data_IF_430045133449
#
_entry.id   IF_430045133449
#
_cell.length_a   1.000
_cell.length_b   1.000
_cell.length_c   1.000
_cell.angle_alpha   90.00
_cell.angle_beta   90.00
_cell.angle_gamma   90.00
#
_symmetry.space_group_name_H-M   'P 1'
#
loop_
_entity.id
_entity.type
_entity.pdbx_description
1 polymer ?
#
# COMPACT_ATOMS: atom_id res chain seq x y z
N UNK A 1 42.91 2.46 -42.59
CA UNK A 1 42.14 0.97 -41.87
C UNK A 1 40.49 1.51 -42.02
N UNK A 2 39.36 1.08 -42.96
CA UNK A 2 38.34 1.43 -43.74
C UNK A 2 37.52 0.60 -42.67
N UNK A 3 36.01 2.13 -42.63
CA UNK A 3 35.09 1.81 -41.96
C UNK A 3 34.21 0.79 -42.50
N UNK A 4 33.71 0.43 -42.29
CA UNK A 4 33.05 -0.52 -43.01
C UNK A 4 31.66 -0.45 -42.50
N UNK A 5 30.44 0.20 -43.22
CA UNK A 5 29.26 0.73 -43.33
C UNK A 5 28.41 -0.47 -43.41
N UNK A 6 27.26 -0.80 -42.19
CA UNK A 6 27.03 -1.87 -41.87
C UNK A 6 25.41 -1.12 -42.51
N UNK A 7 25.20 -1.27 -43.48
CA UNK A 7 23.48 -0.64 -43.94
C UNK A 7 22.74 -1.80 -43.33
N UNK A 8 21.33 -1.14 -42.53
CA UNK A 8 20.56 -1.53 -42.05
C UNK A 8 19.40 -2.08 -43.22
N UNK A 9 18.83 -3.07 -43.01
CA UNK A 9 18.10 -3.81 -44.23
C UNK A 9 16.53 -3.02 -43.82
N UNK A 10 15.85 -2.11 -44.55
CA UNK A 10 14.35 -1.91 -44.55
C UNK A 10 13.67 -2.94 -44.23
N UNK A 11 12.59 -3.24 -43.46
CA UNK A 11 11.42 -4.75 -43.23
C UNK A 11 10.76 -4.22 -44.40
N UNK A 12 10.22 -4.90 -45.26
CA UNK A 12 9.22 -4.91 -46.11
C UNK A 12 8.17 -5.47 -45.89
N UNK A 13 6.93 -4.74 -46.27
CA UNK A 13 5.42 -4.84 -45.33
C UNK A 13 5.33 -6.20 -46.37
N UNK A 14 4.64 -7.10 -45.76
CA UNK A 14 3.72 -8.24 -46.21
C UNK A 14 2.41 -7.92 -46.83
N UNK A 15 2.79 -8.05 -48.34
CA UNK A 15 1.58 -8.68 -49.43
C UNK A 15 1.17 -9.14 -49.37
N UNK A 16 0.05 -9.61 -48.85
CA UNK A 16 -0.66 -11.51 -49.27
C UNK A 16 -2.10 -10.73 -48.40
N UNK A 17 -2.93 -9.73 -48.90
CA UNK A 17 -4.25 -10.31 -48.92
C UNK A 17 -5.04 -10.76 -49.10
N UNK A 18 -5.44 -12.26 -48.40
CA UNK A 18 -6.24 -13.52 -48.46
C UNK A 18 -7.73 -12.69 -48.51
N UNK A 19 -8.48 -12.70 -49.84
CA UNK A 19 -10.01 -12.55 -49.53
C UNK A 19 -10.95 -13.85 -48.34
N UNK A 20 -11.24 -12.94 -47.25
CA UNK A 20 -11.77 -14.10 -46.27
C UNK A 20 -13.45 -14.24 -47.29
N UNK A 21 -13.64 -15.56 -46.97
CA UNK A 21 -15.12 -16.19 -47.35
C UNK A 21 -16.32 -15.50 -46.30
N UNK A 22 -17.44 -15.15 -47.53
CA UNK A 22 -18.59 -14.33 -47.32
C UNK A 22 -18.91 -15.07 -46.01
N UNK A 23 -19.43 -13.73 -45.11
CA UNK A 23 -19.95 -14.17 -43.75
C UNK A 23 -21.59 -14.29 -44.11
N UNK A 24 -22.18 -15.56 -43.46
CA UNK A 24 -23.80 -15.83 -43.76
C UNK A 24 -24.65 -14.62 -43.29
N UNK A 25 -25.62 -14.39 -43.59
CA UNK A 25 -26.83 -13.17 -43.07
C UNK A 25 -27.18 -13.94 -41.62
N UNK A 26 -27.33 -13.23 -40.45
CA UNK A 26 -27.98 -13.75 -39.40
C UNK A 26 -29.05 -13.95 -39.93
N UNK A 27 -29.37 -15.47 -40.07
CA UNK A 27 -31.08 -15.89 -39.77
C UNK A 27 -31.62 -15.10 -38.57
N UNK A 28 -33.04 -14.80 -38.40
CA UNK A 28 -33.68 -13.94 -37.37
C UNK A 28 -33.75 -15.02 -36.41
N UNK A 29 -33.21 -15.13 -35.08
CA UNK A 29 -33.10 -15.70 -33.94
C UNK A 29 -34.41 -15.18 -32.75
N UNK A 30 -35.57 -15.95 -33.51
CA UNK A 30 -36.56 -15.50 -31.88
C UNK A 30 -35.57 -15.18 -30.79
N UNK A 31 -37.32 -15.12 -29.67
CA UNK A 31 -37.11 -14.91 -28.38
C UNK A 31 -36.01 -16.49 -27.55
N UNK A 32 -35.05 -15.85 -27.04
CA UNK A 32 -34.44 -16.65 -26.65
C UNK A 32 -35.15 -16.92 -24.88
N UNK A 33 -36.04 -17.54 -24.28
CA UNK A 33 -36.61 -17.82 -22.90
C UNK A 33 -35.24 -17.98 -21.87
N UNK A 34 -35.23 -16.99 -21.52
CA UNK A 34 -33.99 -16.67 -19.89
C UNK A 34 -34.37 -17.26 -19.29
N UNK A 35 -33.88 -18.78 -19.49
CA UNK A 35 -34.20 -19.68 -18.41
C UNK A 35 -33.40 -18.93 -17.15
N UNK A 36 -33.55 -19.04 -15.82
CA UNK A 36 -32.69 -18.51 -14.56
C UNK A 36 -31.48 -19.15 -14.68
N UNK A 37 -30.66 -18.88 -14.90
CA UNK A 37 -29.31 -19.63 -15.36
C UNK A 37 -29.29 -20.12 -13.36
N UNK A 38 -28.81 -21.52 -13.40
CA UNK A 38 -28.17 -22.20 -12.33
C UNK A 38 -27.24 -21.48 -11.48
N UNK A 39 -27.84 -21.13 -9.84
CA UNK A 39 -26.98 -20.26 -9.82
C UNK A 39 -25.44 -21.08 -9.25
N UNK A 40 -24.55 -20.99 -9.91
CA UNK A 40 -23.12 -21.58 -9.92
C UNK A 40 -22.55 -21.65 -8.78
N UNK A 41 -23.24 -22.16 -7.49
CA UNK A 41 -22.87 -22.33 -5.78
C UNK A 41 -21.17 -22.71 -6.22
N UNK A 42 -20.33 -21.22 -5.69
CA UNK A 42 -19.20 -21.38 -5.57
C UNK A 42 -18.88 -21.96 -4.34
N UNK A 43 -18.10 -23.01 -4.11
CA UNK A 43 -17.52 -24.00 -3.12
C UNK A 43 -16.11 -23.55 -2.89
N UNK A 44 -15.70 -23.35 -1.39
CA UNK A 44 -14.77 -23.16 -0.78
C UNK A 44 -13.63 -24.11 -1.64
N UNK A 45 -12.63 -23.46 -1.64
CA UNK A 45 -11.12 -24.37 -2.53
C UNK A 45 -10.38 -25.65 -1.40
N UNK A 46 -10.88 -25.02 0.13
CA UNK A 46 -10.04 -25.35 0.94
C UNK A 46 -11.06 -26.87 1.61
N UNK A 47 -12.64 -26.84 1.94
CA UNK A 47 -13.27 -27.80 2.19
C UNK A 47 -14.24 -27.98 1.28
N UNK A 48 -14.57 -27.44 0.35
CA UNK A 48 -15.73 -28.05 -0.56
C UNK A 48 -17.17 -27.75 0.07
N UNK A 49 -16.86 -26.73 0.71
CA UNK A 49 -18.16 -26.33 1.19
C UNK A 49 -18.99 -25.14 0.50
N UNK A 50 -19.64 -25.28 -0.01
CA UNK A 50 -20.46 -23.90 -0.93
C UNK A 50 -20.67 -23.15 -0.33
N UNK A 51 -19.94 -22.10 -0.18
CA UNK A 51 -19.96 -20.34 0.19
C UNK A 51 -21.05 -19.60 -0.99
N UNK A 52 -22.01 -18.83 0.00
CA UNK A 52 -22.88 -17.57 -0.55
C UNK A 52 -21.51 -16.69 -0.74
N UNK A 53 -21.01 -16.81 -1.41
CA UNK A 53 -19.92 -15.38 -1.60
C UNK A 53 -19.12 -15.68 -2.96
N UNK A 54 -18.28 -14.34 -3.61
CA UNK A 54 -17.42 -14.91 -4.64
C UNK A 54 -15.91 -14.92 -4.08
N UNK A 55 -15.89 -15.54 -2.50
CA UNK A 55 -14.90 -15.84 -1.91
C UNK A 55 -14.18 -17.06 -1.97
N UNK A 56 -13.33 -17.41 -2.38
CA UNK A 56 -12.55 -18.68 -2.75
C UNK A 56 -12.11 -19.33 -1.87
N UNK A 57 -12.35 -18.63 -0.21
CA UNK A 57 -12.10 -19.72 0.68
C UNK A 57 -13.11 -19.19 1.98
N UNK A 58 -13.92 -20.02 2.74
CA UNK A 58 -14.89 -19.51 3.81
C UNK A 58 -14.23 -19.15 5.26
N UNK A 59 -14.62 -18.60 6.14
CA UNK A 59 -14.73 -18.07 7.18
C UNK A 59 -13.28 -19.11 8.12
N UNK A 60 -14.30 -20.36 8.09
CA UNK A 60 -13.35 -21.81 9.25
C UNK A 60 -11.79 -21.55 8.37
N UNK A 61 -11.89 -22.05 7.25
CA UNK A 61 -10.71 -22.33 6.12
C UNK A 61 -9.80 -20.94 6.44
N UNK A 62 -10.10 -19.75 6.52
CA UNK A 62 -9.50 -18.11 6.42
C UNK A 62 -9.21 -18.30 8.24
N UNK A 63 -9.77 -19.10 8.78
CA UNK A 63 -9.29 -18.90 10.21
C UNK A 63 -7.93 -20.04 10.60
N UNK A 64 -8.40 -21.08 9.76
CA UNK A 64 -7.17 -22.09 10.01
C UNK A 64 -5.99 -22.04 9.37
N UNK A 65 -6.09 -21.37 8.49
CA UNK A 65 -4.55 -20.85 7.58
C UNK A 65 -4.12 -19.47 8.42
N UNK A 66 -4.74 -18.78 8.83
CA UNK A 66 -4.25 -17.33 9.75
C UNK A 66 -3.60 -18.37 11.03
N UNK A 67 -4.34 -19.27 11.75
CA UNK A 67 -3.92 -20.30 12.74
C UNK A 67 -2.22 -21.32 12.36
N UNK A 68 -2.33 -21.53 11.64
CA UNK A 68 -0.89 -22.40 10.65
C UNK A 68 -0.23 -21.11 10.56
N UNK A 69 -0.32 -20.16 10.08
CA UNK A 69 0.46 -18.56 9.70
C UNK A 69 1.09 -18.34 11.00
N UNK A 70 0.79 -17.97 12.15
CA UNK A 70 0.81 -17.54 13.55
C UNK A 70 2.03 -18.67 13.96
N UNK A 71 1.51 -19.62 14.09
CA UNK A 71 2.18 -21.02 14.41
C UNK A 71 3.01 -20.77 14.02
N UNK A 72 3.52 -21.02 12.73
CA UNK A 72 4.72 -21.41 11.73
C UNK A 72 5.61 -20.43 12.16
N UNK A 73 5.16 -18.85 12.05
CA UNK A 73 5.64 -17.99 12.55
C UNK A 73 5.94 -17.24 13.61
N UNK A 74 5.52 -17.88 14.89
CA UNK A 74 6.32 -18.19 15.92
C UNK A 74 7.43 -19.14 16.40
N UNK A 75 6.87 -20.25 15.76
CA UNK A 75 8.25 -21.03 15.89
C UNK A 75 9.25 -21.16 14.79
N UNK A 76 9.38 -19.86 13.80
CA UNK A 76 10.58 -19.69 13.42
C UNK A 76 11.28 -21.00 11.70
N UNK A 77 9.19 -21.08 11.69
CA UNK A 77 9.19 -22.13 10.56
C UNK A 77 8.84 -21.49 9.36
N UNK A 78 8.58 -21.54 7.61
CA UNK A 78 7.78 -21.14 6.64
C UNK A 78 6.39 -21.13 7.10
N UNK A 79 6.05 -20.51 6.74
CA UNK A 79 4.36 -20.27 6.73
C UNK A 79 3.69 -21.34 5.54
N UNK A 80 4.32 -22.01 4.73
CA UNK A 80 4.18 -22.71 3.51
C UNK A 80 4.75 -24.36 3.74
N UNK A 81 5.67 -24.17 4.26
CA UNK A 81 5.94 -25.56 4.05
C UNK A 81 6.66 -26.32 5.34
N UNK A 82 6.51 -25.46 6.22
CA UNK A 82 7.01 -25.61 7.90
C UNK A 82 8.46 -25.64 8.17
N UNK A 83 9.32 -25.68 6.53
CA UNK A 83 10.45 -26.04 7.21
C UNK A 83 11.23 -24.79 7.92
N UNK A 84 12.92 -24.30 8.50
CA UNK A 84 13.14 -23.22 8.84
C UNK A 84 13.39 -22.09 7.67
N UNK A 85 12.91 -21.02 8.49
CA UNK A 85 12.79 -19.92 7.89
C UNK A 85 13.85 -18.82 7.70
N UNK A 86 14.43 -18.13 6.79
CA UNK A 86 15.32 -17.26 6.85
C UNK A 86 15.37 -16.43 7.83
N UNK A 87 16.31 -16.28 8.53
CA UNK A 87 16.18 -14.80 9.24
C UNK A 87 15.46 -13.60 8.78
N UNK A 88 15.11 -12.89 9.29
CA UNK A 88 14.05 -11.68 8.76
C UNK A 88 13.05 -11.83 7.54
N UNK A 89 12.47 -13.19 7.40
CA UNK A 89 11.45 -13.37 5.87
C UNK A 89 10.72 -14.30 6.76
N UNK A 90 9.13 -14.41 6.05
CA UNK A 90 8.57 -15.20 6.79
C UNK A 90 7.99 -17.14 5.85
N UNK A 91 9.27 -17.24 5.00
CA UNK A 91 9.43 -18.33 3.72
C UNK A 91 10.74 -18.49 4.40
N UNK A 92 11.09 -20.35 3.82
CA UNK A 92 12.34 -21.08 3.77
C UNK A 92 13.10 -20.16 2.53
N UNK A 93 14.58 -20.55 2.79
CA UNK A 93 15.54 -20.51 1.90
C UNK A 93 14.53 -20.90 0.23
N UNK A 94 14.39 -22.40 0.24
CA UNK A 94 14.09 -22.64 -1.33
C UNK A 94 12.49 -21.80 -1.85
N UNK A 95 11.71 -21.28 -0.73
CA UNK A 95 10.56 -20.75 -1.29
C UNK A 95 11.34 -19.42 -1.14
N UNK A 96 11.33 -18.59 -1.05
CA UNK A 96 12.34 -17.09 -1.39
C UNK A 96 12.87 -17.48 -2.86
N UNK A 97 13.93 -18.52 -2.70
CA UNK A 97 14.35 -18.91 -4.16
C UNK A 97 13.60 -18.57 -5.15
N UNK A 98 12.80 -19.77 -5.18
CA UNK A 98 11.37 -19.64 -6.00
C UNK A 98 10.77 -18.61 -6.55
N UNK A 99 10.22 -17.61 -5.19
CA UNK A 99 9.79 -16.86 -6.14
C UNK A 99 10.96 -15.70 -6.68
N UNK A 100 12.10 -15.29 -6.41
CA UNK A 100 12.57 -14.99 -7.17
C UNK A 100 12.93 -15.16 -8.54
N UNK A 101 13.23 -16.30 -8.81
CA UNK A 101 13.42 -17.30 -9.68
C UNK A 101 12.06 -17.04 -10.59
N UNK A 102 10.80 -16.92 -9.91
CA UNK A 102 9.80 -16.24 -11.18
C UNK A 102 9.71 -14.88 -11.11
N UNK A 103 10.00 -14.05 -10.21
CA UNK A 103 10.00 -12.78 -10.47
C UNK A 103 10.65 -12.53 -11.76
N UNK A 104 12.03 -12.99 -11.70
CA UNK A 104 13.37 -13.05 -12.83
C UNK A 104 12.84 -13.04 -14.04
N UNK A 105 12.04 -14.45 -14.19
CA UNK A 105 11.59 -14.93 -15.41
C UNK A 105 10.29 -14.40 -15.79
N UNK A 106 9.72 -13.85 -14.78
CA UNK A 106 8.68 -12.29 -15.45
C UNK A 106 9.07 -11.20 -15.46
N UNK A 107 10.21 -10.80 -15.53
CA UNK A 107 10.63 -9.06 -15.12
C UNK A 107 11.80 -9.49 -16.96
N UNK A 108 12.10 -10.80 -17.58
CA UNK A 108 12.76 -10.88 -18.40
C UNK A 108 12.06 -11.24 -20.01
N UNK A 109 10.59 -11.51 -19.49
CA UNK A 109 9.42 -11.66 -20.38
C UNK A 109 9.02 -10.53 -20.39
N UNK A 110 9.25 -9.38 -19.60
CA UNK A 110 8.36 -7.57 -19.79
C UNK A 110 6.62 -7.91 -19.16
N UNK A 111 6.38 -9.11 -18.38
CA UNK A 111 5.57 -9.47 -18.00
C UNK A 111 5.05 -8.75 -16.66
N UNK A 112 3.80 -8.84 -16.10
CA UNK A 112 3.31 -8.22 -15.55
C UNK A 112 3.61 -9.02 -13.45
N UNK A 113 4.00 -8.92 -12.66
CA UNK A 113 4.37 -9.31 -11.55
C UNK A 113 3.05 -10.06 -11.24
N UNK A 114 2.14 -9.97 -11.35
CA UNK A 114 0.78 -10.39 -10.67
C UNK A 114 0.10 -11.44 -11.41
N UNK A 115 0.00 -10.80 -13.01
CA UNK A 115 -0.46 -11.35 -14.23
C UNK A 115 0.54 -11.78 -15.07
N UNK A 116 0.40 -12.05 -16.46
CA UNK A 116 1.11 -12.43 -17.34
C UNK A 116 0.87 -11.34 -18.56
N UNK A 117 -0.37 -10.36 -18.37
CA UNK A 117 -0.29 -9.23 -19.31
C UNK A 117 1.57 -8.56 -18.82
N UNK A 118 1.65 -8.10 -20.22
CA UNK A 118 2.72 -7.10 -20.84
C UNK A 118 2.96 -5.90 -19.48
N UNK A 119 4.10 -5.81 -18.52
CA UNK A 119 3.98 -4.10 -17.69
C UNK A 119 4.61 -3.08 -18.46
N UNK A 120 4.32 -1.88 -18.46
CA UNK A 120 3.93 -0.92 -18.52
C UNK A 120 5.61 -0.81 -18.33
N UNK A 121 6.27 0.09 -19.10
CA UNK A 121 7.83 0.45 -19.22
C UNK A 121 8.17 1.05 -17.97
N UNK A 122 9.35 0.90 -17.67
CA UNK A 122 9.90 1.68 -15.97
C UNK A 122 8.78 0.66 -15.11
N UNK A 123 7.99 -0.21 -15.31
CA UNK A 123 7.16 -0.48 -14.04
C UNK A 123 7.03 -2.00 -13.87
N UNK A 124 6.75 -2.80 -12.73
CA UNK A 124 6.77 -4.05 -12.48
C UNK A 124 4.77 -4.62 -13.15
N UNK A 125 4.33 -3.83 -13.11
CA UNK A 125 2.80 -4.10 -13.06
C UNK A 125 2.45 -3.82 -14.44
N UNK A 126 1.10 -4.48 -15.30
CA UNK A 126 0.67 -3.61 -16.60
C UNK A 126 -0.58 -2.36 -15.98
N UNK A 127 -0.24 -1.90 -16.96
CA UNK A 127 -1.54 -0.81 -17.14
C UNK A 127 -2.97 -1.22 -15.84
N UNK A 128 -3.65 -2.21 -15.79
CA UNK A 128 -4.77 -2.92 -15.04
C UNK A 128 -4.50 -3.14 -13.60
N UNK A 129 -3.42 -3.27 -13.17
CA UNK A 129 -3.11 -3.40 -12.30
C UNK A 129 -2.87 -2.05 -11.23
N UNK A 130 -1.80 -1.04 -12.57
CA UNK A 130 -1.80 0.24 -11.78
C UNK A 130 -2.69 0.68 -12.12
N UNK A 131 -3.72 0.42 -12.64
CA UNK A 131 -5.02 1.33 -12.16
C UNK A 131 -5.75 1.13 -11.01
N UNK A 132 -5.76 -0.12 -10.62
CA UNK A 132 -6.57 -1.04 -9.64
C UNK A 132 -5.85 -0.41 -8.47
N UNK A 133 -4.43 -0.23 -8.28
CA UNK A 133 -3.67 0.04 -7.25
C UNK A 133 -3.63 1.64 -6.92
N UNK A 134 -3.90 2.24 -8.05
CA UNK A 134 -4.09 3.58 -8.18
C UNK A 134 -5.44 3.91 -7.40
N UNK A 135 -6.30 3.07 -7.68
CA UNK A 135 -7.98 3.21 -7.33
C UNK A 135 -7.92 2.95 -5.37
N UNK A 136 -7.40 1.44 -5.96
CA UNK A 136 -7.37 0.87 -4.02
C UNK A 136 -6.42 2.06 -3.24
N UNK A 137 -5.87 2.60 -3.46
CA UNK A 137 -4.67 3.48 -2.31
C UNK A 137 -5.27 5.06 -2.29
N UNK A 138 -6.47 5.81 -3.33
CA UNK A 138 -7.26 6.60 -3.32
C UNK A 138 -8.66 6.43 -2.61
N UNK A 139 -8.84 5.51 -3.07
CA UNK A 139 -10.41 4.90 -2.06
C UNK A 139 -9.76 4.41 -0.23
N UNK A 140 -8.66 3.73 0.16
CA UNK A 140 -8.08 3.69 1.31
C UNK A 140 -8.00 5.38 1.79
N UNK A 141 -7.13 6.01 0.72
CA UNK A 141 -6.92 7.43 1.47
C UNK A 141 -8.11 8.16 2.26
N UNK A 142 -9.33 8.10 1.09
CA UNK A 142 -10.50 9.08 1.36
C UNK A 142 -10.97 7.71 2.50
N UNK A 143 -11.14 6.73 2.56
CA UNK A 143 -11.57 6.05 3.77
C UNK A 143 -11.47 6.30 5.37
N UNK A 144 -9.97 6.33 5.10
CA UNK A 144 -8.87 6.84 6.18
C UNK A 144 -9.35 8.28 6.83
N UNK A 145 -9.62 9.50 5.67
CA UNK A 145 -9.49 10.69 5.95
C UNK A 145 -11.37 10.71 6.76
N UNK A 146 -11.95 10.12 6.28
CA UNK A 146 -13.31 10.18 6.52
C UNK A 146 -13.18 9.66 8.10
N UNK A 147 -12.97 8.56 7.90
CA UNK A 147 -12.93 7.91 9.50
C UNK A 147 -12.14 8.60 10.29
N UNK A 148 -11.32 9.55 9.93
CA UNK A 148 -10.50 10.42 11.23
C UNK A 148 -9.05 9.73 11.31
N UNK A 149 -9.21 8.59 10.48
CA UNK A 149 -7.46 7.78 11.25
C UNK A 149 -6.40 8.30 10.53
N UNK A 150 -5.45 8.09 10.88
CA UNK A 150 -4.04 8.17 10.16
C UNK A 150 -3.88 7.80 8.81
N UNK A 151 -3.99 8.47 7.61
CA UNK A 151 -3.70 8.46 6.31
C UNK A 151 -2.74 7.59 5.78
N UNK A 152 -1.74 7.91 6.75
CA UNK A 152 -0.49 6.56 5.70
C UNK A 152 -0.72 5.13 6.25
N UNK A 153 -0.67 4.55 7.50
CA UNK A 153 -0.44 3.61 8.21
C UNK A 153 -2.24 3.49 8.75
N UNK A 154 -3.35 3.35 8.84
CA UNK A 154 -4.23 3.55 9.19
C UNK A 154 -4.54 3.16 10.58
N UNK A 155 -3.67 3.62 11.39
CA UNK A 155 -3.45 3.38 13.23
C UNK A 155 -4.79 4.47 13.69
N UNK A 156 -5.04 3.51 14.84
CA UNK A 156 -6.39 4.32 15.48
C UNK A 156 -6.08 5.68 16.19
N UNK A 157 -4.64 6.30 16.07
CA UNK A 157 -5.14 7.86 16.65
C UNK A 157 -4.86 8.79 15.35
N UNK A 158 -5.65 9.62 16.09
CA UNK A 158 -5.90 10.40 15.02
C UNK A 158 -5.24 11.58 14.53
N UNK A 159 -5.46 12.43 13.50
CA UNK A 159 -4.56 13.50 12.66
C UNK A 159 -3.95 14.39 13.41
N UNK A 160 -3.24 14.97 13.42
CA UNK A 160 -2.72 15.92 14.13
C UNK A 160 -3.55 17.14 13.62
N UNK A 161 -3.89 18.04 14.95
CA UNK A 161 -4.21 19.51 13.67
C UNK A 161 -4.25 20.24 12.60
N UNK A 162 -4.65 20.36 11.86
CA UNK A 162 -4.49 20.47 10.48
C UNK A 162 -3.71 19.79 9.70
N UNK A 163 -3.42 18.27 9.96
CA UNK A 163 -2.91 17.31 9.21
C UNK A 163 -3.36 16.07 8.83
N UNK A 164 -3.03 15.36 7.81
CA UNK A 164 -3.85 14.04 7.68
C UNK A 164 -2.96 12.92 7.93
N UNK A 165 -2.04 12.89 8.85
CA UNK A 165 -1.23 12.04 9.32
C UNK A 165 -0.95 12.41 11.51
N UNK A 166 -0.95 11.22 12.05
CA UNK A 166 -1.15 11.22 13.35
C UNK A 166 0.58 12.05 13.66
N UNK A 167 0.53 12.36 15.33
CA UNK A 167 2.20 13.30 14.92
C UNK A 167 3.03 12.33 15.05
N UNK A 168 2.98 11.05 15.94
CA UNK A 168 3.81 9.65 15.87
C UNK A 168 4.50 9.51 14.32
N UNK A 169 3.41 9.57 13.50
CA UNK A 169 4.42 9.75 11.97
C UNK A 169 4.57 10.29 11.26
N UNK A 170 4.41 11.71 11.40
CA UNK A 170 5.20 12.77 11.44
C UNK A 170 6.40 12.77 11.96
N UNK A 171 6.99 12.28 13.31
CA UNK A 171 7.98 12.34 13.43
C UNK A 171 8.80 11.44 13.29
N UNK A 172 8.18 9.90 12.74
CA UNK A 172 8.78 9.02 12.41
C UNK A 172 9.16 9.30 11.30
N UNK A 173 8.30 10.20 9.89
CA UNK A 173 8.96 10.81 8.74
C UNK A 173 9.85 11.50 8.76
N UNK A 174 10.12 12.28 9.50
CA UNK A 174 10.86 13.41 9.75
C UNK A 174 11.96 13.15 10.25
N UNK A 175 12.30 12.10 11.08
CA UNK A 175 13.93 11.00 11.45
C UNK A 175 13.85 10.36 10.37
N UNK A 176 13.35 9.73 9.54
CA UNK A 176 13.09 9.16 8.10
C UNK A 176 14.00 10.27 7.31
N UNK A 177 13.43 11.38 7.25
CA UNK A 177 14.12 12.33 6.31
C UNK A 177 15.49 12.73 6.70
N UNK A 178 15.61 13.32 8.14
CA UNK A 178 16.61 13.57 9.15
C UNK A 178 17.85 12.27 8.47
N UNK A 179 17.78 11.24 8.46
CA UNK A 179 19.27 9.75 8.19
C UNK A 179 19.03 10.35 6.51
N UNK A 180 17.82 10.12 6.07
CA UNK A 180 18.25 10.49 4.43
C UNK A 180 19.04 11.79 4.12
N UNK A 181 19.28 12.52 4.39
CA UNK A 181 19.56 13.79 4.68
C UNK A 181 21.21 13.55 5.23
N UNK A 182 21.22 13.57 6.17
CA UNK A 182 22.28 12.72 6.47
C UNK A 182 23.55 11.83 5.91
N UNK A 183 22.83 10.69 5.49
CA UNK A 183 23.31 10.17 4.17
C UNK A 183 23.49 10.63 3.16
N UNK A 184 22.73 11.33 2.57
CA UNK A 184 23.11 12.04 1.44
C UNK A 184 24.16 13.40 1.23
N UNK A 185 24.34 13.83 2.44
CA UNK A 185 25.55 14.26 2.97
C UNK A 185 27.02 13.93 3.40
N UNK A 186 26.81 12.99 3.73
CA UNK A 186 28.16 12.08 3.72
C UNK A 186 28.38 11.72 2.49
N UNK A 187 27.76 11.17 1.89
CA UNK A 187 28.10 10.29 0.20
C UNK A 187 28.64 11.80 -0.36
N UNK A 188 28.08 12.91 -0.79
CA UNK A 188 28.53 14.25 -1.16
C UNK A 188 29.93 14.39 -0.55
N UNK A 189 30.25 14.52 0.61
CA UNK A 189 31.74 14.83 1.30
C UNK A 189 32.30 13.91 0.87
N UNK A 190 32.32 12.57 0.89
CA UNK A 190 32.91 11.03 -0.03
C UNK A 190 33.37 11.48 -1.88
N UNK A 191 32.45 12.29 -2.08
CA UNK A 191 33.36 12.38 -3.45
C UNK A 191 34.06 13.55 -3.16
N UNK A 192 35.16 13.20 -3.10
CA UNK A 192 36.83 13.97 -3.11
C UNK A 192 36.68 14.25 -4.34
N UNK A 193 36.97 15.60 -4.06
CA UNK A 193 36.39 16.54 -5.86
C UNK A 193 37.33 15.85 -6.66
N UNK A 194 36.87 15.53 -7.75
CA UNK A 194 37.86 14.28 -8.79
C UNK A 194 38.58 15.54 -9.73
N UNK A 195 39.84 15.21 -8.83
CA UNK A 195 41.13 16.25 -9.88
C UNK A 195 40.65 15.44 -11.51
N UNK A 196 39.45 16.38 -12.09
CA UNK A 196 39.92 15.87 -13.66
C UNK A 196 40.64 16.67 -13.90
N UNK A 197 42.15 15.75 -14.25
CA UNK A 197 43.35 16.54 -14.98
C UNK A 197 42.20 17.03 -16.07
N UNK A 198 42.44 18.09 -16.51
CA UNK A 198 42.16 18.98 -17.66
C UNK A 198 43.89 18.95 -18.21
N UNK A 199 43.24 17.45 -18.85
CA UNK A 199 44.11 17.27 -20.31
C UNK A 199 43.90 18.23 -21.01
N UNK A 200 44.71 19.31 -21.07
CA UNK A 200 44.38 20.70 -22.41
C UNK A 200 44.87 19.78 -24.05
N UNK A 201 43.89 19.21 -24.38
CA UNK A 201 43.31 18.68 -25.39
C UNK A 201 43.16 20.35 -26.59
N UNK A 202 43.95 21.02 -26.64
CA UNK A 202 43.88 22.15 -27.99
C UNK A 202 43.18 21.17 -29.06
N UNK A 203 41.76 21.55 -29.29
CA UNK A 203 40.91 21.39 -30.46
C UNK A 203 39.47 22.28 -30.47
N UNK A 204 39.43 23.03 -31.44
CA UNK A 204 38.14 23.30 -31.60
C UNK A 204 36.95 23.44 -31.20
N UNK A 205 36.53 24.72 -30.78
CA UNK A 205 35.49 25.37 -29.97
C UNK A 205 34.74 25.92 -31.16
N UNK A 206 33.75 24.96 -31.65
CA UNK A 206 33.06 26.09 -32.61
C UNK A 206 31.83 26.29 -31.31
N UNK A 207 31.60 27.37 -31.54
CA UNK A 207 30.67 28.25 -30.27
C UNK A 207 29.09 27.52 -30.02
N UNK A 208 29.01 26.95 -29.23
CA UNK A 208 27.43 26.37 -29.22
C UNK A 208 27.11 27.71 -27.67
N UNK A 209 26.75 28.66 -27.15
CA UNK A 209 26.51 29.46 -26.04
C UNK A 209 25.96 28.19 -24.77
N UNK A 210 26.46 28.75 -24.10
CA UNK A 210 26.06 28.11 -22.45
C UNK A 210 24.32 28.46 -22.52
N UNK A 211 23.42 27.96 -22.56
CA UNK A 211 22.25 27.95 -22.10
C UNK A 211 21.82 28.08 -20.76
N UNK A 212 21.99 29.54 -20.11
CA UNK A 212 21.76 29.85 -19.04
C UNK A 212 20.63 29.09 -18.58
N UNK A 213 20.76 28.78 -17.31
CA UNK A 213 20.10 27.90 -16.40
C UNK A 213 19.33 29.12 -15.85
N UNK A 214 18.40 29.77 -15.58
CA UNK A 214 17.78 30.89 -15.24
C UNK A 214 17.71 30.57 -13.79
N UNK A 215 18.24 30.76 -12.85
CA UNK A 215 18.03 31.27 -11.53
C UNK A 215 16.50 31.42 -11.11
N UNK A 216 15.88 30.59 -10.41
CA UNK A 216 15.12 30.52 -9.25
C UNK A 216 14.08 32.59 -8.97
N UNK A 217 12.89 31.94 -9.43
CA UNK A 217 12.04 33.11 -9.64
C UNK A 217 11.56 33.08 -8.28
N UNK A 218 12.02 34.15 -7.51
CA UNK A 218 11.55 34.84 -6.11
C UNK A 218 10.25 34.97 -6.26
N UNK A 219 9.63 33.82 -5.36
CA UNK A 219 8.43 34.46 -5.43
C UNK A 219 7.69 35.18 -4.51
N UNK A 220 7.76 36.58 -4.64
CA UNK A 220 7.35 37.66 -3.97
C UNK A 220 5.82 37.22 -3.32
N UNK A 221 6.19 37.62 -2.09
CA UNK A 221 4.42 37.27 -1.40
C UNK A 221 4.15 38.66 -1.95
N UNK A 222 2.55 38.35 -2.61
CA UNK A 222 1.48 39.08 -2.88
C UNK A 222 0.51 39.11 -1.64
N UNK A 223 0.96 40.09 -0.83
CA UNK A 223 -0.21 39.97 -0.11
C UNK A 223 -1.41 41.31 -0.39
N UNK A 224 -2.63 40.90 -0.69
CA UNK A 224 -3.66 41.32 -0.69
C UNK A 224 -5.10 40.51 -1.01
N UNK A 225 -5.86 40.82 0.43
CA UNK A 225 -7.01 41.07 0.49
C UNK A 225 -7.90 41.27 -0.46
N UNK A 226 -9.07 40.39 -0.68
CA UNK A 226 -10.23 40.77 -1.31
C UNK A 226 -10.89 40.01 -0.32
N UNK A 227 -12.13 40.32 0.72
CA UNK A 227 -12.78 39.87 1.07
C UNK A 227 -13.94 39.96 0.15
N UNK A 228 -14.59 38.96 0.18
CA UNK A 228 -15.91 38.71 -1.04
C UNK A 228 -17.15 37.95 -0.09
N UNK A 229 -17.59 39.04 0.32
CA UNK A 229 -19.28 38.53 1.40
C UNK A 229 -19.82 38.12 0.17
N UNK A 230 -20.26 36.53 -0.16
CA UNK A 230 -21.43 36.15 -0.33
C UNK A 230 -22.40 35.87 0.44
N UNK A 231 -23.35 36.60 0.46
CA UNK A 231 -24.84 36.75 1.19
C UNK A 231 -25.25 35.51 0.70
N UNK A 232 -26.36 34.80 1.50
CA UNK A 232 -27.80 34.15 1.35
C UNK A 232 -27.63 33.55 0.16
N UNK A 233 -28.34 32.13 0.12
CA UNK A 233 -29.63 31.83 0.07
C UNK A 233 -30.49 30.49 0.67
N UNK A 234 -31.48 31.22 1.92
CA UNK A 234 -31.71 29.81 2.51
C UNK A 234 -32.75 29.09 1.35
N UNK A 235 -32.51 27.89 0.86
CA UNK A 235 -33.85 26.84 0.73
C UNK A 235 -34.23 26.42 1.81
N UNK A 236 -35.37 26.80 1.91
CA UNK A 236 -36.37 26.49 2.53
C UNK A 236 -37.24 25.35 1.96
N UNK A 237 -37.20 24.22 1.68
CA UNK A 237 -38.42 23.73 1.88
C UNK A 237 -38.23 22.07 1.53
N UNK A 238 -39.26 21.66 2.49
CA UNK A 238 -39.06 19.85 3.22
C UNK A 238 -39.83 19.27 3.94
N UNK A 239 -41.12 19.89 3.98
CA UNK A 239 -41.68 19.27 5.24
C UNK A 239 -42.36 18.12 4.49
N UNK A 240 -41.79 16.84 4.63
CA UNK A 240 -42.06 15.31 4.29
C UNK A 240 -43.12 14.93 5.90
N UNK A 241 -44.29 15.11 6.08
CA UNK A 241 -45.13 14.33 6.58
C UNK A 241 -45.37 13.25 6.35
N UNK A 242 -44.57 12.39 7.06
CA UNK A 242 -44.55 11.04 7.40
C UNK A 242 -45.29 10.43 8.09
N UNK A 243 -46.56 10.22 8.13
CA UNK A 243 -47.60 9.48 8.77
C UNK A 243 -47.41 8.49 9.61
N UNK A 244 -47.48 8.94 10.92
CA UNK A 244 -47.31 7.52 12.11
C UNK A 244 -48.54 6.02 11.47
N UNK A 245 -47.48 5.25 11.12
CA UNK A 245 -48.09 4.04 11.03
C UNK A 245 -47.56 3.01 12.32
N UNK A 246 -48.25 3.44 13.13
CA UNK A 246 -48.47 2.32 14.52
C UNK A 246 -47.97 0.83 14.09
N UNK A 247 -47.01 0.12 14.31
CA UNK A 247 -46.34 -1.23 13.85
C UNK A 247 -45.95 -1.34 15.27
N UNK A 248 -46.57 -2.83 16.05
CA UNK A 248 -46.74 -3.29 17.23
C UNK A 248 -45.62 -3.86 17.73
N UNK A 249 -45.13 -3.31 19.24
CA UNK A 249 -43.76 -3.70 19.58
C UNK A 249 -43.45 -4.92 19.73
N UNK A 250 -42.12 -5.20 18.90
CA UNK A 250 -41.47 -6.03 20.33
C UNK A 250 -39.91 -5.38 20.15
N UNK A 251 -39.56 -5.28 21.72
CA UNK A 251 -38.77 -4.78 22.60
C UNK A 251 -37.51 -4.92 22.00
N UNK A 252 -37.12 -3.84 21.04
CA UNK A 252 -35.38 -3.41 20.68
C UNK A 252 -35.11 -2.87 21.94
N UNK A 253 -33.95 -3.70 22.04
CA UNK A 253 -32.75 -2.89 23.45
C UNK A 253 -32.13 -1.65 22.81
N UNK A 254 -32.81 -0.46 23.70
CA UNK A 254 -32.76 0.71 23.12
C UNK A 254 -30.97 0.97 23.07
N UNK A 255 -31.23 1.50 21.67
CA UNK A 255 -29.48 1.90 21.04
C UNK A 255 -28.32 2.32 21.72
N UNK A 256 -29.06 3.24 23.15
CA UNK A 256 -28.19 3.90 24.17
C UNK A 256 -27.36 2.66 25.13
N UNK A 257 -27.83 1.52 25.31
CA UNK A 257 -27.56 0.56 26.17
C UNK A 257 -26.26 -0.21 25.62
N UNK A 258 -26.24 -0.17 24.21
CA UNK A 258 -25.21 -0.97 23.03
C UNK A 258 -24.08 0.14 22.68
N UNK A 259 -24.04 1.23 23.01
CA UNK A 259 -23.18 2.44 23.28
C UNK A 259 -22.30 2.61 24.68
N UNK A 260 -23.38 2.48 25.41
CA UNK A 260 -22.49 2.35 26.95
C UNK A 260 -21.40 1.37 27.68
N UNK A 261 -22.25 -0.14 27.10
CA UNK A 261 -21.80 -1.24 27.34
C UNK A 261 -20.18 -1.50 26.03
N UNK A 262 -20.34 -0.90 24.96
CA UNK A 262 -19.22 -0.57 24.29
C UNK A 262 -17.63 0.28 25.13
N UNK A 263 -18.33 1.37 25.97
CA UNK A 263 -17.70 2.11 26.34
C UNK A 263 -17.28 1.76 27.50
N UNK A 264 -17.47 1.08 28.45
CA UNK A 264 -17.75 0.09 29.37
C UNK A 264 -16.52 -0.58 29.54
N UNK A 265 -16.41 -1.63 28.20
CA UNK A 265 -15.41 -2.34 27.83
C UNK A 265 -14.10 -1.75 27.60
N UNK A 266 -14.30 -0.73 26.43
CA UNK A 266 -12.81 0.01 26.40
C UNK A 266 -11.54 0.74 27.63
N UNK A 267 -13.05 0.67 28.74
CA UNK A 267 -12.36 1.75 30.15
C UNK A 267 -11.64 0.73 30.52
N UNK A 268 -12.17 -0.36 30.83
CA UNK A 268 -11.85 -1.73 31.88
C UNK A 268 -10.52 -2.28 31.06
N UNK A 269 -10.26 -1.92 29.41
CA UNK A 269 -8.94 -2.77 28.77
C UNK A 269 -7.83 -1.79 28.91
N UNK A 270 -8.53 -0.14 28.94
CA UNK A 270 -7.46 0.76 29.41
C UNK A 270 -6.87 0.58 30.86
N UNK A 271 -7.14 0.08 31.53
CA UNK A 271 -6.94 0.51 33.00
C UNK A 271 -6.62 -0.99 33.35
N UNK A 272 -7.11 -1.87 32.55
CA UNK A 272 -5.99 -3.09 32.80
C UNK A 272 -4.40 -3.21 31.30
N UNK A 273 -4.69 -2.30 31.04
CA UNK A 273 -3.09 -2.12 30.20
C UNK A 273 -2.39 -1.38 31.11
N UNK A 274 -2.96 -0.19 31.43
CA UNK A 274 -2.21 0.73 32.66
C UNK A 274 -0.93 -0.43 33.60
N UNK A 275 -2.34 -0.82 34.76
CA UNK A 275 -2.01 -1.86 35.56
C UNK A 275 -0.28 -2.56 35.16
N UNK A 276 -0.64 -3.44 34.37
CA UNK A 276 0.51 -4.16 33.15
C UNK A 276 1.76 -3.57 33.03
N UNK A 277 1.55 -2.07 32.73
CA UNK A 277 2.83 -1.28 31.98
C UNK A 277 2.93 -0.76 33.50
N UNK A 278 2.76 -0.77 34.42
CA UNK A 278 3.11 -0.36 35.62
C UNK A 278 3.98 -1.58 36.35
N UNK A 279 3.50 -2.49 36.32
CA UNK A 279 3.99 -3.66 36.95
C UNK A 279 5.37 -3.82 36.24
N UNK A 280 5.46 -4.03 34.86
CA UNK A 280 6.58 -4.18 34.19
C UNK A 280 7.80 -3.62 34.21
N UNK A 281 7.16 -1.51 34.61
CA UNK A 281 8.19 -0.70 34.78
C UNK A 281 8.61 -1.30 36.17
N UNK A 282 7.84 -1.24 37.60
CA UNK A 282 8.18 -1.70 38.65
C UNK A 282 9.45 -2.72 38.35
N UNK A 283 8.76 -4.15 37.91
CA UNK A 283 9.84 -5.14 37.87
C UNK A 283 11.57 -4.87 36.87
N UNK A 284 11.54 -3.97 36.04
CA UNK A 284 12.22 -3.42 35.22
C UNK A 284 13.30 -2.96 36.40
N UNK A 285 13.23 -1.59 37.26
CA UNK A 285 13.52 -0.96 38.10
C UNK A 285 14.02 -1.82 39.47
N UNK A 286 13.66 -2.71 39.38
CA UNK A 286 13.90 -4.19 40.91
C UNK A 286 15.32 -4.98 39.70
N UNK A 287 14.88 -5.03 39.09
CA UNK A 287 16.23 -5.75 38.02
C UNK A 287 17.06 -4.98 37.73
N UNK A 288 17.43 -3.24 37.64
CA UNK A 288 18.11 -2.42 37.23
C UNK A 288 18.87 -2.07 38.71
N UNK A 289 18.12 -2.22 39.84
CA UNK A 289 19.07 -2.54 41.00
C UNK A 289 19.53 -3.57 41.47
N UNK A 290 19.14 -4.27 41.08
CA UNK A 290 19.75 -6.24 41.36
C UNK A 290 21.26 -6.07 40.72
N UNK A 291 21.05 -5.80 39.24
CA UNK A 291 22.18 -5.20 38.53
C UNK A 291 23.32 -4.69 38.63
N UNK A 292 23.25 -3.06 39.07
CA UNK A 292 23.87 -2.23 39.89
C UNK A 292 24.84 -2.94 41.28
N UNK A 293 23.81 -3.59 41.66
CA UNK A 293 24.71 -4.18 43.41
C UNK A 293 25.50 -5.47 42.61
N UNK A 294 25.32 -6.10 41.86
CA UNK A 294 25.99 -7.30 41.60
C UNK A 294 27.39 -6.72 41.12
N UNK A 295 27.41 -5.49 39.98
CA UNK A 295 28.70 -4.86 39.75
C UNK A 295 29.33 -4.34 40.99
N UNK A 296 28.60 -3.90 41.76
CA UNK A 296 29.30 -3.09 42.95
C UNK A 296 29.72 -4.32 43.81
N UNK A 297 29.49 -5.22 44.21
CA UNK A 297 30.17 -6.39 44.56
C UNK A 297 31.23 -6.96 43.53
N UNK A 298 31.48 -7.18 42.33
CA UNK A 298 32.23 -7.45 41.60
C UNK A 298 33.75 -6.58 41.71
N UNK A 299 33.75 -5.16 41.70
CA UNK A 299 34.50 -3.89 42.07
C UNK A 299 35.14 -3.94 43.12
N UNK A 300 34.57 -4.79 44.05
CA UNK A 300 35.27 -5.20 45.52
C UNK A 300 35.99 -6.48 45.71
N UNK A 301 36.45 -6.98 45.02
CA UNK A 301 37.00 -8.10 45.02
C UNK A 301 38.47 -7.79 43.78
#
# INVERSE_FOLDING_TARGET
MDLASILNPQPTPPENAIPGPGFPTPASLGPISSSPSASQTHCCFGCHKPTGSDFKRCDSCRRKIRLRYRKNKSKGQCTRCSEPRVPGQVVCATHSQKRLDRYQRKKSKGQCGSCSNPCHAGTRYCAEHMGTRRKYGADSYHARKESGLCVNSGCPRLPASGAVRCEKHLRSIRQANKVRMAAKDEMDMSETPSTHVTAYGSGNQVGVAPRRKATRRVRANVSEDEESDSEDEESDSGDEDFSDEESDSEATPNVSTKAYATRSATRRRAETKATVKKEAEDENEELGVQATNLWYQGFKR
#
